data_IF_784336131339
#
_entry.id   IF_784336131339
#
_cell.length_a   1.000
_cell.length_b   1.000
_cell.length_c   1.000
_cell.angle_alpha   90.00
_cell.angle_beta   90.00
_cell.angle_gamma   90.00
#
_symmetry.space_group_name_H-M   'P 1'
#
loop_
_entity.id
_entity.type
_entity.pdbx_description
1 polymer ?
#
# COMPACT_ATOMS: atom_id res chain seq x y z
N UNK A 1 6.30 -16.83 -13.14
CA UNK A 1 5.53 -17.96 -13.49
C UNK A 1 5.08 -18.27 -12.32
N UNK A 2 5.85 -19.03 -11.19
CA UNK A 2 4.87 -19.77 -10.55
C UNK A 2 4.30 -18.97 -9.12
N UNK A 3 5.04 -17.81 -9.27
CA UNK A 3 4.18 -16.77 -8.29
C UNK A 3 2.94 -16.04 -9.09
N UNK A 4 2.66 -16.02 -10.32
CA UNK A 4 1.34 -15.77 -11.13
C UNK A 4 0.72 -16.56 -10.19
N UNK A 5 0.65 -18.04 -10.49
CA UNK A 5 0.20 -19.53 -10.48
C UNK A 5 -0.49 -19.33 -8.84
N UNK A 6 0.37 -19.06 -8.33
CA UNK A 6 0.15 -19.29 -6.45
C UNK A 6 -1.75 -17.75 -6.23
N UNK A 7 -1.00 -16.74 -6.86
CA UNK A 7 -1.73 -15.43 -6.91
C UNK A 7 -3.02 -16.27 -7.60
N UNK A 8 -3.23 -16.37 -8.61
CA UNK A 8 -4.65 -16.46 -9.11
C UNK A 8 -5.20 -17.98 -8.33
N UNK A 9 -4.48 -18.97 -8.06
CA UNK A 9 -5.10 -19.72 -7.49
C UNK A 9 -5.45 -19.11 -5.74
N UNK A 10 -4.86 -18.72 -5.03
CA UNK A 10 -5.39 -18.31 -4.23
C UNK A 10 -6.35 -17.39 -3.85
N UNK A 11 -5.98 -16.27 -4.64
CA UNK A 11 -7.28 -14.99 -4.50
C UNK A 11 -6.66 -13.87 -5.57
N UNK A 12 -7.69 -13.71 -6.47
CA UNK A 12 -7.76 -12.86 -8.14
C UNK A 12 -7.04 -11.53 -7.24
N UNK A 13 -7.27 -10.67 -6.15
CA UNK A 13 -6.74 -9.89 -5.23
C UNK A 13 -5.34 -9.87 -5.48
N UNK A 14 -4.26 -10.66 -5.38
CA UNK A 14 -3.08 -10.72 -5.58
C UNK A 14 -2.48 -10.43 -6.95
N UNK A 15 -3.59 -10.66 -7.68
CA UNK A 15 -2.67 -10.47 -9.40
C UNK A 15 -2.48 -8.96 -9.61
N UNK A 16 -3.20 -8.21 -9.06
CA UNK A 16 -2.84 -6.95 -9.37
C UNK A 16 -1.76 -6.48 -8.34
N UNK A 17 -1.97 -6.60 -6.99
CA UNK A 17 -1.25 -5.96 -6.12
C UNK A 17 0.14 -6.63 -6.36
N UNK A 18 0.97 -7.98 -6.23
CA UNK A 18 1.80 -8.18 -7.37
C UNK A 18 2.28 -7.55 -8.24
N UNK A 19 1.43 -7.53 -9.44
CA UNK A 19 2.11 -6.71 -10.47
C UNK A 19 2.39 -5.40 -10.32
N UNK A 20 1.77 -4.38 -9.04
CA UNK A 20 1.76 -3.34 -8.82
C UNK A 20 3.32 -3.41 -8.45
N UNK A 21 3.40 -4.08 -7.90
CA UNK A 21 5.19 -4.33 -6.51
C UNK A 21 5.97 -4.54 -7.80
N UNK A 22 5.92 -5.80 -8.64
CA UNK A 22 6.71 -5.37 -10.19
C UNK A 22 6.88 -4.09 -11.07
N UNK A 23 5.66 -3.54 -11.56
CA UNK A 23 5.66 -2.52 -11.61
C UNK A 23 6.22 -1.41 -11.35
N UNK A 24 6.67 -1.31 -9.96
CA UNK A 24 7.07 -0.22 -8.94
C UNK A 24 8.52 -0.40 -9.03
N UNK A 25 8.93 -1.75 -9.29
CA UNK A 25 10.43 -2.09 -9.97
C UNK A 25 11.23 -1.45 -10.85
N UNK A 26 10.60 -2.05 -12.00
CA UNK A 26 10.62 -1.69 -13.16
C UNK A 26 10.44 -0.30 -13.81
N UNK A 27 9.41 0.23 -12.88
CA UNK A 27 9.36 1.88 -13.37
C UNK A 27 10.63 2.60 -12.27
N UNK A 28 11.40 1.71 -11.29
CA UNK A 28 12.07 2.54 -10.65
C UNK A 28 13.37 2.05 -11.02
N UNK A 29 13.31 1.20 -12.19
CA UNK A 29 14.67 0.79 -12.62
C UNK A 29 15.07 1.42 -14.42
N UNK A 30 13.83 1.84 -15.04
CA UNK A 30 13.68 2.72 -16.11
C UNK A 30 14.59 3.98 -15.34
N UNK A 31 13.65 4.60 -14.69
CA UNK A 31 14.40 6.06 -13.99
C UNK A 31 15.69 6.60 -14.00
N UNK A 32 16.27 4.92 -12.98
CA UNK A 32 17.58 4.80 -12.33
C UNK A 32 18.77 4.65 -13.92
N UNK A 33 18.16 4.38 -14.85
CA UNK A 33 18.75 3.83 -16.28
C UNK A 33 19.11 2.75 -16.16
N UNK A 34 18.98 1.83 -15.28
CA UNK A 34 19.20 0.45 -15.00
C UNK A 34 18.91 -0.57 -16.57
N UNK A 35 19.13 -1.92 -16.32
CA UNK A 35 19.13 -2.69 -17.03
C UNK A 35 17.50 -3.31 -17.23
N UNK A 36 16.35 -2.82 -17.31
CA UNK A 36 15.16 -3.08 -17.06
C UNK A 36 14.56 -4.44 -17.98
N UNK A 37 15.04 -4.32 -18.34
CA UNK A 37 14.99 -5.76 -19.57
C UNK A 37 14.51 -7.13 -18.59
N UNK A 38 15.06 -7.64 -17.74
CA UNK A 38 14.44 -8.40 -16.86
C UNK A 38 13.70 -8.63 -15.91
N UNK A 39 13.11 -7.43 -15.92
CA UNK A 39 12.32 -6.82 -14.41
C UNK A 39 10.64 -6.76 -15.45
N UNK A 40 11.15 -6.61 -16.50
CA UNK A 40 10.10 -6.40 -18.20
C UNK A 40 9.77 -7.91 -17.84
N UNK A 41 10.55 -8.48 -18.34
CA UNK A 41 10.39 -9.86 -18.42
C UNK A 41 9.55 -10.72 -17.44
N UNK A 42 10.01 -10.48 -15.93
CA UNK A 42 9.30 -10.88 -14.86
C UNK A 42 8.31 -10.44 -14.59
N UNK A 43 7.99 -9.22 -15.26
CA UNK A 43 6.41 -8.64 -15.21
C UNK A 43 5.36 -9.62 -16.26
N UNK A 44 5.56 -9.36 -17.27
CA UNK A 44 5.31 -10.12 -18.65
C UNK A 44 4.95 -11.67 -18.14
N UNK A 45 6.28 -12.25 -17.62
CA UNK A 45 5.63 -13.64 -17.29
C UNK A 45 4.67 -13.57 -16.04
N UNK A 46 4.82 -13.23 -15.39
CA UNK A 46 3.91 -12.99 -14.60
C UNK A 46 2.86 -12.91 -14.97
N UNK A 47 2.12 -11.73 -15.56
CA UNK A 47 1.22 -11.53 -16.35
C UNK A 47 0.65 -12.64 -17.09
N UNK A 48 1.60 -13.14 -17.80
CA UNK A 48 0.70 -14.25 -18.54
C UNK A 48 0.78 -15.71 -17.86
N UNK A 49 0.92 -15.70 -16.60
CA UNK A 49 0.99 -16.94 -15.80
C UNK A 49 -0.47 -16.65 -15.10
N UNK A 50 -0.64 -15.74 -14.65
CA UNK A 50 -1.97 -15.41 -14.03
C UNK A 50 -3.38 -15.23 -14.63
N UNK A 51 -3.43 -14.23 -16.06
CA UNK A 51 -3.75 -14.54 -16.94
C UNK A 51 -4.59 -16.07 -17.19
N UNK A 52 -3.54 -16.86 -17.70
CA UNK A 52 -3.61 -18.06 -17.97
C UNK A 52 -4.31 -19.01 -17.39
N UNK A 53 -3.56 -18.76 -16.03
CA UNK A 53 -4.41 -19.68 -14.71
C UNK A 53 -6.02 -18.91 -14.58
N UNK A 54 -6.41 -18.01 -14.36
CA UNK A 54 -7.65 -17.59 -14.63
C UNK A 54 -8.56 -17.89 -15.49
N UNK A 55 -8.23 -18.18 -16.39
CA UNK A 55 -8.49 -18.52 -18.08
C UNK A 55 -8.71 -20.04 -17.56
N UNK A 56 -7.62 -20.91 -17.07
CA UNK A 56 -7.97 -22.06 -16.97
C UNK A 56 -9.00 -22.42 -16.01
N UNK A 57 -8.93 -21.82 -14.58
CA UNK A 57 -10.38 -21.69 -14.08
C UNK A 57 -11.60 -21.03 -14.24
N UNK A 58 -11.59 -20.68 -15.13
CA UNK A 58 -13.26 -20.54 -15.65
C UNK A 58 -13.29 -18.88 -15.23
N UNK A 59 -12.18 -18.18 -15.01
CA UNK A 59 -12.43 -16.79 -14.18
C UNK A 59 -13.19 -15.74 -15.39
N UNK A 60 -12.79 -15.64 -16.53
CA UNK A 60 -13.51 -14.94 -17.47
C UNK A 60 -15.04 -15.94 -18.20
N UNK A 61 -15.37 -16.61 -17.70
CA UNK A 61 -16.84 -16.99 -18.32
C UNK A 61 -17.83 -16.23 -17.62
N UNK A 62 -18.25 -15.56 -16.69
CA UNK A 62 -19.33 -14.81 -16.30
C UNK A 62 -18.85 -13.33 -16.71
N UNK A 63 -19.69 -12.80 -17.29
CA UNK A 63 -19.49 -11.14 -17.23
C UNK A 63 -20.28 -10.21 -15.79
N UNK A 64 -19.76 -10.60 -14.70
CA UNK A 64 -20.03 -10.16 -13.54
C UNK A 64 -19.29 -8.74 -13.62
N UNK A 65 -19.79 -7.46 -14.36
CA UNK A 65 -19.21 -6.18 -13.76
C UNK A 65 -19.80 -5.97 -12.54
N UNK A 66 -19.43 -5.30 -11.38
CA UNK A 66 -19.82 -5.02 -10.37
C UNK A 66 -20.82 -3.71 -10.78
N UNK A 67 -21.43 -3.45 -9.92
CA UNK A 67 -22.82 -2.13 -10.07
C UNK A 67 -21.83 -0.85 -9.89
N UNK A 68 -21.93 0.03 -10.59
CA UNK A 68 -21.35 1.73 -10.70
C UNK A 68 -21.59 2.39 -9.33
N UNK A 69 -22.70 1.53 -8.35
CA UNK A 69 -22.96 2.05 -7.61
C UNK A 69 -22.12 1.46 -6.12
N UNK A 70 -21.16 0.76 -6.33
CA UNK A 70 -20.42 -0.28 -5.49
C UNK A 70 -18.78 1.41 -5.40
N UNK A 71 -18.89 1.55 -6.16
CA UNK A 71 -17.16 2.85 -6.57
C UNK A 71 -17.24 3.42 -5.48
N UNK A 72 -16.31 3.65 -4.90
CA UNK A 72 -15.56 4.34 -3.29
C UNK A 72 -16.02 3.33 -2.09
N UNK A 73 -16.88 2.84 -1.90
CA UNK A 73 -17.62 2.15 -0.85
C UNK A 73 -16.59 0.98 -0.46
N UNK A 74 -15.78 0.00 -1.40
CA UNK A 74 -15.15 -0.47 -0.75
C UNK A 74 -13.45 0.16 -1.02
N UNK A 75 -13.38 1.72 -0.75
CA UNK A 75 -11.86 2.13 -0.72
C UNK A 75 -11.37 2.02 0.35
N UNK A 76 -10.15 2.82 0.46
CA UNK A 76 -9.43 3.07 1.49
C UNK A 76 -9.89 4.47 2.06
N UNK A 77 -9.99 4.20 2.95
CA UNK A 77 -10.79 5.12 4.03
C UNK A 77 -9.42 6.21 4.68
N UNK A 78 -9.08 7.63 4.55
CA UNK A 78 -7.79 7.93 5.34
C UNK A 78 -7.17 8.04 6.51
N UNK A 79 -8.98 7.49 7.15
CA UNK A 79 -8.64 7.43 8.93
C UNK A 79 -8.26 6.17 9.11
N UNK A 80 -8.21 4.83 7.96
CA UNK A 80 -7.89 3.12 7.99
C UNK A 80 -6.71 3.18 9.20
N UNK A 81 -5.80 3.88 8.62
CA UNK A 81 -4.56 3.49 9.41
C UNK A 81 -4.40 3.56 10.80
N UNK A 82 -5.47 4.62 11.06
CA UNK A 82 -6.29 5.02 12.70
C UNK A 82 -7.15 3.83 13.53
N UNK A 83 -7.88 3.74 12.43
CA UNK A 83 -9.24 2.66 12.42
C UNK A 83 -9.29 1.52 12.99
N UNK A 84 -9.05 0.71 13.96
CA UNK A 84 -8.73 -0.18 14.54
C UNK A 84 -10.33 -1.18 14.11
N UNK A 85 -11.51 -0.56 13.51
CA UNK A 85 -12.70 -1.19 13.15
C UNK A 85 -12.97 -3.04 14.14
N UNK A 86 -12.69 -2.66 15.53
CA UNK A 86 -12.72 -3.48 16.57
C UNK A 86 -11.69 -4.61 16.85
N UNK A 87 -10.63 -4.71 16.55
CA UNK A 87 -9.42 -4.96 16.48
C UNK A 87 -8.72 -4.74 17.59
N UNK A 88 -9.43 -3.35 17.69
CA UNK A 88 -8.12 -3.09 19.18
C UNK A 88 -9.30 -2.52 20.06
N UNK A 89 -9.01 -3.43 21.34
CA UNK A 89 -9.30 -2.19 22.75
C UNK A 89 -8.78 -0.91 23.16
N UNK A 90 -7.23 -0.51 22.32
CA UNK A 90 -6.54 0.63 22.57
C UNK A 90 -7.37 1.81 21.87
N UNK A 91 -7.47 1.09 19.99
CA UNK A 91 -7.73 2.32 19.14
C UNK A 91 -9.03 2.10 19.29
N UNK A 92 -10.20 2.85 19.11
CA UNK A 92 -11.49 3.08 18.68
C UNK A 92 -11.78 2.95 17.54
N UNK A 93 -12.82 2.20 16.97
CA UNK A 93 -13.55 1.95 15.62
C UNK A 93 -14.15 2.98 15.24
N UNK A 94 -13.32 3.87 14.56
CA UNK A 94 -14.16 5.28 13.81
C UNK A 94 -14.96 4.97 12.46
N UNK A 95 -15.98 5.69 12.57
CA UNK A 95 -17.01 5.48 11.41
C UNK A 95 -15.76 5.43 10.02
N UNK A 96 -16.68 5.16 9.01
CA UNK A 96 -16.23 4.80 7.73
C UNK A 96 -17.24 4.92 6.59
N UNK A 97 -16.98 5.72 5.49
CA UNK A 97 -17.87 5.65 4.04
C UNK A 97 -17.65 4.40 3.32
N UNK A 98 -18.88 4.26 3.50
CA UNK A 98 -19.25 2.66 2.44
C UNK A 98 -19.57 1.78 3.27
N UNK A 99 -20.85 1.22 2.69
CA UNK A 99 -21.14 -0.39 3.36
C UNK A 99 -19.80 -1.43 3.31
N UNK A 100 -19.04 -1.30 2.60
CA UNK A 100 -17.87 -2.50 2.53
C UNK A 100 -16.55 -1.59 2.78
N UNK A 101 -16.41 -1.08 3.95
CA UNK A 101 -15.42 -0.63 4.22
C UNK A 101 -14.16 -1.40 5.20
N UNK A 102 -14.60 -1.95 5.72
CA UNK A 102 -13.74 -3.44 5.84
C UNK A 102 -12.86 -3.92 4.83
N UNK A 103 -13.51 -3.71 3.95
CA UNK A 103 -12.29 -4.16 2.83
C UNK A 103 -10.76 -3.50 2.84
N UNK A 104 -11.11 -2.31 3.30
CA UNK A 104 -10.01 -1.07 3.16
C UNK A 104 -9.00 -1.35 4.43
N UNK A 105 -10.00 -2.11 5.08
CA UNK A 105 -8.85 -2.28 6.34
C UNK A 105 -6.94 -2.25 6.47
N UNK A 106 -6.66 -0.78 6.82
CA UNK A 106 -5.13 -0.91 6.95
C UNK A 106 -4.51 -0.31 8.52
N UNK A 107 -5.29 -0.98 9.68
CA UNK A 107 -4.76 -1.11 11.11
C UNK A 107 -3.15 -1.90 10.59
N UNK A 108 -2.86 -1.61 11.45
CA UNK A 108 -1.12 -2.04 11.02
C UNK A 108 -1.36 -3.10 12.66
N UNK A 109 -2.29 -2.92 13.21
CA UNK A 109 -1.71 -2.98 15.03
C UNK A 109 -1.19 -2.07 15.85
N UNK A 110 -1.81 -2.35 17.23
CA UNK A 110 -1.69 -1.20 18.01
C UNK A 110 -0.38 -1.52 18.66
N UNK A 111 0.34 -2.18 18.58
CA UNK A 111 2.06 -2.96 18.99
C UNK A 111 2.83 -1.91 17.62
N UNK A 112 2.65 -1.97 16.87
CA UNK A 112 3.22 -1.31 15.24
C UNK A 112 3.27 0.07 15.95
N UNK A 113 1.53 0.33 15.57
CA UNK A 113 1.93 2.37 16.14
C UNK A 113 2.36 2.42 17.48
N UNK A 114 2.21 1.72 18.38
CA UNK A 114 3.09 2.08 19.61
C UNK A 114 4.40 2.16 19.22
N UNK A 115 5.39 1.11 18.79
CA UNK A 115 6.51 0.98 18.21
C UNK A 115 6.53 2.26 17.23
N UNK A 116 6.20 2.61 16.20
CA UNK A 116 6.49 4.00 15.69
C UNK A 116 5.94 5.19 16.65
N UNK A 117 5.39 5.57 17.78
CA UNK A 117 4.94 6.88 18.21
C UNK A 117 6.67 6.55 19.32
N UNK A 118 6.63 5.89 19.88
CA UNK A 118 7.73 5.61 20.49
C UNK A 118 9.22 6.00 20.06
N UNK A 119 9.16 5.08 18.72
CA UNK A 119 10.54 5.71 18.24
C UNK A 119 10.47 7.24 17.38
N UNK A 120 9.62 7.65 17.33
CA UNK A 120 9.20 9.03 16.88
C UNK A 120 9.34 10.19 18.14
N UNK A 121 8.92 9.70 18.78
CA UNK A 121 9.10 10.09 20.56
C UNK A 121 10.89 10.24 20.94
N UNK A 122 11.68 9.00 20.67
CA UNK A 122 12.62 8.99 20.98
C UNK A 122 13.73 10.07 20.22
N UNK A 123 13.37 9.76 19.06
CA UNK A 123 14.15 10.12 17.50
C UNK A 123 13.77 11.67 17.70
N UNK A 124 12.65 12.50 18.66
CA UNK A 124 12.42 13.89 18.88
C UNK A 124 12.98 14.19 20.13
N UNK A 125 13.41 13.64 20.91
CA UNK A 125 14.33 14.15 22.26
C UNK A 125 15.41 13.91 21.57
N UNK A 126 16.07 12.68 21.21
CA UNK A 126 17.57 12.91 20.48
C UNK A 126 17.51 14.45 20.21
N UNK A 127 16.58 14.52 18.83
CA UNK A 127 17.21 15.75 18.03
C UNK A 127 16.94 17.08 18.77
N UNK A 128 15.97 17.17 20.01
CA UNK A 128 15.82 18.55 20.86
C UNK A 128 17.17 18.59 21.53
N UNK A 129 17.82 17.35 22.29
CA UNK A 129 18.83 17.02 23.25
C UNK A 129 20.15 17.75 22.22
N UNK A 130 20.37 17.40 21.02
CA UNK A 130 21.38 17.85 20.20
C UNK A 130 21.04 19.07 19.95
N UNK A 131 20.25 19.81 19.59
CA UNK A 131 19.78 21.46 19.27
C UNK A 131 20.03 22.04 20.73
N UNK A 132 19.51 21.90 21.65
CA UNK A 132 19.46 22.19 22.85
C UNK A 132 20.78 22.62 23.66
N UNK A 133 21.38 21.27 23.84
CA UNK A 133 22.02 20.60 24.77
C UNK A 133 23.31 20.96 24.41
N UNK A 134 24.01 20.01 23.17
CA UNK A 134 25.11 20.50 22.55
C UNK A 134 25.34 21.11 21.20
N UNK A 135 24.40 21.85 20.84
CA UNK A 135 24.59 23.09 20.05
C UNK A 135 24.94 22.70 18.89
N UNK A 136 24.68 21.53 18.03
CA UNK A 136 25.58 21.20 16.68
C UNK A 136 24.85 21.93 15.92
N UNK A 137 25.30 22.13 15.47
CA UNK A 137 24.83 23.20 13.84
C UNK A 137 23.93 22.18 12.82
N UNK A 138 24.55 21.50 12.58
CA UNK A 138 24.43 20.18 11.69
C UNK A 138 23.40 19.19 12.03
N UNK A 139 22.12 19.31 12.56
CA UNK A 139 21.26 18.12 13.34
C UNK A 139 20.58 17.56 12.19
N UNK A 140 20.51 17.74 10.99
CA UNK A 140 20.30 17.08 10.03
C UNK A 140 21.17 16.14 9.23
N UNK A 141 22.17 15.17 9.48
CA UNK A 141 22.81 14.94 8.58
C UNK A 141 21.56 13.24 7.64
N UNK A 142 21.24 13.52 7.15
CA UNK A 142 20.30 12.94 6.16
C UNK A 142 21.15 12.22 5.10
N UNK A 143 21.98 10.77 5.38
CA UNK A 143 22.72 10.11 4.66
C UNK A 143 21.70 9.72 3.81
N UNK A 144 21.53 9.89 2.72
CA UNK A 144 20.46 8.84 1.54
C UNK A 144 22.18 8.14 1.48
N UNK A 145 21.91 6.78 2.41
CA UNK A 145 23.31 6.15 1.41
C UNK A 145 22.13 5.55 0.31
N UNK A 146 22.49 6.05 -1.19
CA UNK A 146 22.05 4.65 -2.12
C UNK A 146 21.58 3.81 -1.88
N UNK A 147 20.15 3.19 -0.88
CA UNK A 147 19.63 2.26 -1.01
C UNK A 147 18.84 2.29 -2.07
N UNK A 148 19.37 0.91 -2.84
CA UNK A 148 19.20 0.87 -4.22
C UNK A 148 17.73 0.66 -4.52
N UNK A 149 17.11 -0.04 -3.62
CA UNK A 149 15.35 -0.23 -3.77
C UNK A 149 14.60 1.19 -3.45
N UNK A 150 15.56 2.46 -2.89
CA UNK A 150 14.35 2.46 -2.05
C UNK A 150 13.26 3.73 -3.05
N UNK A 151 13.61 3.92 -4.32
CA UNK A 151 12.83 4.63 -5.12
C UNK A 151 11.59 3.62 -5.65
N UNK A 152 12.04 2.03 -5.80
CA UNK A 152 10.90 1.47 -5.93
C UNK A 152 9.78 1.42 -4.92
N UNK A 153 10.04 1.12 -3.65
CA UNK A 153 9.03 1.33 -2.41
C UNK A 153 8.62 3.02 -2.45
N UNK A 154 9.01 4.13 -2.63
CA UNK A 154 8.25 5.24 -2.83
C UNK A 154 7.05 5.20 -3.91
N UNK A 155 7.62 4.72 -4.78
CA UNK A 155 6.43 4.59 -6.35
C UNK A 155 5.56 3.43 -5.60
N UNK A 156 5.78 2.03 -4.97
CA UNK A 156 5.34 1.33 -4.35
C UNK A 156 3.81 2.18 -3.50
N UNK A 157 4.44 2.83 -3.19
CA UNK A 157 3.58 3.49 -1.50
C UNK A 157 2.60 4.28 -2.41
N UNK A 158 3.23 5.26 -3.27
CA UNK A 158 2.38 6.16 -4.35
C UNK A 158 1.64 5.54 -4.95
N UNK A 159 1.52 4.88 -6.03
CA UNK A 159 0.20 3.92 -6.57
C UNK A 159 -0.17 2.98 -5.77
N UNK A 160 -0.12 2.40 -4.64
CA UNK A 160 -0.93 1.32 -3.68
C UNK A 160 -2.09 2.72 -3.46
N UNK A 161 -1.44 3.53 -2.94
CA UNK A 161 -2.36 4.69 -2.24
C UNK A 161 -3.16 4.96 -3.15
N UNK A 162 -2.82 5.73 -4.02
CA UNK A 162 -3.44 6.07 -5.54
C UNK A 162 -4.93 5.09 -5.90
N UNK A 163 -4.24 4.15 -6.10
CA UNK A 163 -5.42 2.97 -6.65
C UNK A 163 -6.40 2.70 -5.18
N UNK A 164 -5.87 2.60 -3.88
CA UNK A 164 -6.57 2.16 -2.67
C UNK A 164 -7.74 3.05 -2.26
N UNK A 165 -7.83 4.63 -2.67
CA UNK A 165 -8.27 5.30 -2.07
C UNK A 165 -9.30 5.87 -3.34
N UNK A 166 -8.96 5.31 -4.38
CA UNK A 166 -9.76 5.35 -5.29
C UNK A 166 -10.49 6.68 -6.05
N UNK A 167 -11.35 7.15 -6.70
CA UNK A 167 -11.48 8.49 -7.23
C UNK A 167 -12.23 9.10 -6.09
N UNK A 168 -13.09 8.12 -5.19
CA UNK A 168 -13.77 8.89 -4.17
C UNK A 168 -13.32 8.97 -3.07
N UNK A 169 -12.27 9.79 -2.52
CA UNK A 169 -11.16 10.21 -1.54
C UNK A 169 -11.96 9.83 -0.14
N UNK A 170 -12.10 9.50 1.00
CA UNK A 170 -13.32 9.24 2.06
C UNK A 170 -12.53 9.60 3.47
N UNK A 171 -13.00 10.25 4.23
CA UNK A 171 -12.50 10.69 5.65
C UNK A 171 -13.78 10.21 6.52
N UNK A 172 -13.71 9.44 7.63
CA UNK A 172 -14.68 8.87 8.26
C UNK A 172 -15.90 8.48 7.73
N UNK A 173 -16.81 8.72 8.06
CA UNK A 173 -18.25 8.62 7.27
C UNK A 173 -18.48 9.73 6.30
N UNK A 174 -17.52 10.79 5.59
CA UNK A 174 -17.75 11.57 4.71
C UNK A 174 -16.96 11.26 3.35
N UNK A 175 -17.51 12.06 2.29
CA UNK A 175 -16.36 12.00 1.04
C UNK A 175 -15.96 13.60 1.37
N UNK A 176 -14.39 13.13 1.09
CA UNK A 176 -13.79 14.29 1.44
C UNK A 176 -13.56 15.34 -0.28
N UNK A 177 -12.84 14.13 -0.52
CA UNK A 177 -13.08 15.02 -2.62
C UNK A 177 -13.32 13.67 -3.26
N UNK A 178 -13.86 14.44 -4.51
CA UNK A 178 -14.24 13.16 -5.45
C UNK A 178 -13.58 14.24 -6.16
N UNK A 179 -12.67 13.06 -7.42
CA UNK A 179 -12.17 13.30 -8.02
C UNK A 179 -12.68 12.59 -9.84
N UNK A 180 -12.74 13.47 -10.74
CA UNK A 180 -13.28 13.32 -12.06
C UNK A 180 -12.28 12.68 -12.89
N UNK A 181 -12.40 11.35 -13.35
CA UNK A 181 -11.52 10.80 -13.72
C UNK A 181 -12.36 10.25 -15.17
N UNK A 182 -11.55 9.44 -16.18
CA UNK A 182 -11.97 9.51 -17.63
C UNK A 182 -12.94 7.86 -17.55
N UNK A 183 -13.66 7.87 -18.22
CA UNK A 183 -15.15 6.59 -18.30
C UNK A 183 -13.99 5.34 -18.69
N UNK A 184 -13.23 5.27 -19.30
CA UNK A 184 -11.99 4.29 -19.51
C UNK A 184 -11.08 4.11 -18.19
N UNK A 185 -10.89 4.27 -17.48
CA UNK A 185 -10.29 4.62 -15.95
C UNK A 185 -11.03 3.96 -15.13
N UNK A 186 -12.11 4.73 -14.77
CA UNK A 186 -13.25 4.36 -14.25
C UNK A 186 -13.88 2.63 -14.20
N UNK A 187 -13.90 2.52 -15.76
CA UNK A 187 -13.76 0.91 -15.81
C UNK A 187 -13.00 -0.25 -15.73
N UNK A 188 -11.87 0.32 -15.50
CA UNK A 188 -10.35 -0.13 -14.83
C UNK A 188 -11.02 -0.23 -13.43
N UNK A 189 -11.09 0.40 -12.37
CA UNK A 189 -11.49 0.57 -11.05
C UNK A 189 -12.59 -0.61 -10.63
N UNK A 190 -13.67 -0.17 -11.70
CA UNK A 190 -15.07 -1.00 -11.69
C UNK A 190 -15.21 -2.07 -11.63
N UNK A 191 -14.00 -2.97 -12.97
CA UNK A 191 -13.34 -4.36 -12.70
C UNK A 191 -12.61 -4.80 -11.44
N UNK A 192 -11.97 -4.18 -10.47
CA UNK A 192 -11.12 -4.73 -9.56
C UNK A 192 -12.39 -4.67 -8.48
N UNK A 193 -13.37 -3.60 -8.44
CA UNK A 193 -14.25 -3.67 -6.90
C UNK A 193 -13.51 -3.06 -5.85
N UNK A 194 -13.05 -3.83 -5.15
CA UNK A 194 -12.70 -3.59 -3.78
C UNK A 194 -11.04 -2.98 -3.96
N UNK A 195 -11.23 -2.17 -4.14
CA UNK A 195 -10.25 -1.13 -4.19
C UNK A 195 -9.07 -1.01 -2.76
N UNK A 196 -9.91 -1.09 -1.42
CA UNK A 196 -9.01 -0.56 -0.74
C UNK A 196 -7.90 -1.86 -0.12
N UNK A 197 -8.30 -2.76 -0.54
CA UNK A 197 -6.78 -3.54 -0.54
C UNK A 197 -5.52 -3.27 -1.01
N UNK A 198 -5.59 -2.51 -2.10
CA UNK A 198 -4.03 -1.84 -2.65
C UNK A 198 -3.31 -1.35 -1.50
N UNK A 199 -4.09 -1.07 -0.53
CA UNK A 199 -3.27 -0.52 0.84
C UNK A 199 -2.43 -1.49 1.65
N UNK A 200 -2.50 -2.79 1.30
CA UNK A 200 -1.44 -3.52 1.90
C UNK A 200 -0.21 -4.11 1.91
N UNK A 201 0.37 -3.69 0.98
CA UNK A 201 1.59 -3.00 0.55
C UNK A 201 2.19 -1.88 0.88
N UNK A 202 1.64 -0.96 1.49
CA UNK A 202 1.80 -0.25 2.28
C UNK A 202 2.14 -0.40 3.74
N UNK A 203 0.60 -0.87 4.46
CA UNK A 203 0.56 -1.61 5.57
C UNK A 203 1.78 -2.39 6.39
N UNK A 204 2.08 -3.57 5.10
CA UNK A 204 3.36 -4.41 5.14
C UNK A 204 4.46 -3.65 5.00
N UNK A 205 4.62 -3.05 4.56
CA UNK A 205 6.14 -1.80 4.65
C UNK A 205 6.15 -1.03 5.45
N UNK A 206 5.01 -0.86 6.07
CA UNK A 206 4.98 -0.14 7.69
C UNK A 206 5.27 -1.03 9.05
N UNK A 207 4.59 -2.13 8.90
CA UNK A 207 4.72 -3.19 9.47
C UNK A 207 6.29 -3.75 9.58
N UNK A 208 7.32 -3.89 8.38
CA UNK A 208 8.55 -4.47 8.45
C UNK A 208 9.21 -3.25 8.56
N UNK A 209 9.09 -2.17 8.68
CA UNK A 209 9.89 -1.13 8.72
C UNK A 209 10.00 -1.04 9.98
N UNK A 210 8.96 -1.04 10.94
CA UNK A 210 8.62 -1.01 11.96
C UNK A 210 9.60 -2.05 13.01
N UNK A 211 10.04 -3.01 12.55
CA UNK A 211 10.62 -3.85 13.19
C UNK A 211 12.41 -3.94 12.49
N UNK A 212 12.40 -3.38 11.28
CA UNK A 212 13.74 -2.91 10.86
C UNK A 212 14.14 -2.14 11.81
N UNK A 213 13.36 -0.79 12.36
CA UNK A 213 13.81 0.28 13.01
C UNK A 213 14.41 -0.25 14.11
N UNK A 214 13.62 -1.38 15.19
CA UNK A 214 13.39 -1.86 15.93
C UNK A 214 14.83 -2.42 16.24
N UNK A 215 15.11 -3.68 15.45
CA UNK A 215 16.39 -3.82 15.06
C UNK A 215 17.46 -3.56 15.41
N UNK A 216 17.27 -2.46 14.82
CA UNK A 216 18.90 -1.56 14.69
C UNK A 216 19.20 -0.02 16.10
N UNK A 217 17.71 -0.08 16.77
CA UNK A 217 17.53 0.40 17.92
C UNK A 217 17.46 0.19 19.33
N UNK A 218 17.82 -0.92 19.37
CA UNK A 218 18.07 -2.21 20.16
C UNK A 218 18.58 -3.07 19.94
N UNK A 219 19.69 -2.56 20.08
CA UNK A 219 20.84 -4.02 19.94
C UNK A 219 20.68 -4.92 20.94
N UNK A 220 20.56 -6.21 20.99
CA UNK A 220 20.85 -7.14 21.94
C UNK A 220 22.11 -7.60 22.39
#
# INVERSE_FOLDING_TARGET
GLTGLLAAGSQLYFIPICALVLLSFLISDIFRRMKFRNDLAGLLAYLTASVGSVALLGGFAHDHIPDSSALGQAGFNLNGLFNSQGWSIVFPSLEVYGSNADEGLAFPGTGVLLTLATGCAAWLLRFLYKAVVKKEKNLFHFSWKKKENGVAYLILIVLSVLVAVSPTVAWGSSVAMQVDVPDWLLGLWRRVGMTGRFIWPVVYLVILGSVVWMEKEMPW
#
